data_IF_830076212256
#
_entry.id   IF_830076212256
#
_cell.length_a   1.000
_cell.length_b   1.000
_cell.length_c   1.000
_cell.angle_alpha   90.00
_cell.angle_beta   90.00
_cell.angle_gamma   90.00
#
_symmetry.space_group_name_H-M   'P 1'
#
loop_
_entity.id
_entity.type
_entity.pdbx_description
1 polymer ?
#
# COMPACT_ATOMS: atom_id res chain seq x y z
N UNK A 1 -12.44 -14.37 1.91
CA UNK A 1 -12.79 -13.43 0.94
C UNK A 1 -12.68 -11.63 1.17
N UNK A 2 -12.11 -10.91 0.63
CA UNK A 2 -11.81 -9.55 0.22
C UNK A 2 -12.97 -8.88 -0.21
N UNK A 3 -13.42 -8.20 0.62
CA UNK A 3 -15.01 -7.14 0.22
C UNK A 3 -14.40 -5.95 -0.19
N UNK A 4 -15.03 -5.32 -1.05
CA UNK A 4 -14.73 -3.37 -1.24
C UNK A 4 -16.11 -3.01 -0.67
N UNK A 5 -15.94 -2.31 0.15
CA UNK A 5 -16.91 -1.03 0.79
C UNK A 5 -16.28 -0.18 0.29
N UNK A 6 -18.09 0.85 0.30
CA UNK A 6 -17.79 2.32 -0.32
C UNK A 6 -17.42 3.08 0.67
N UNK A 7 -17.12 2.93 2.16
CA UNK A 7 -16.37 3.88 2.65
C UNK A 7 -14.92 4.11 2.64
N UNK A 8 -15.38 5.93 2.71
CA UNK A 8 -13.73 6.36 2.25
C UNK A 8 -13.36 6.94 3.76
N UNK A 9 -12.03 6.98 3.85
CA UNK A 9 -11.17 7.49 5.48
C UNK A 9 -10.12 8.15 4.57
N UNK A 10 -10.15 10.05 5.30
CA UNK A 10 -8.78 10.15 5.20
C UNK A 10 -7.98 10.80 6.71
N UNK A 11 -7.37 10.69 6.63
CA UNK A 11 -6.60 12.06 7.79
C UNK A 11 -6.99 11.61 9.05
N UNK A 12 -6.26 9.92 8.85
CA UNK A 12 -6.48 8.79 10.01
C UNK A 12 -7.89 8.62 11.03
N UNK A 13 -8.87 8.68 10.10
CA UNK A 13 -10.59 8.18 10.11
C UNK A 13 -11.21 9.68 10.37
N UNK A 14 -10.30 11.10 10.46
CA UNK A 14 -10.91 12.09 11.29
C UNK A 14 -12.11 12.59 10.03
N UNK A 15 -11.75 12.27 8.58
CA UNK A 15 -12.80 12.62 7.65
C UNK A 15 -13.48 10.87 7.04
N UNK A 16 -14.70 10.80 7.60
CA UNK A 16 -15.50 9.45 6.99
C UNK A 16 -16.85 10.35 6.23
N UNK A 17 -16.99 9.01 4.80
CA UNK A 17 -17.88 9.76 3.91
C UNK A 17 -17.93 8.50 3.17
N UNK A 18 -19.35 8.53 2.61
CA UNK A 18 -19.57 7.13 2.06
C UNK A 18 -20.03 7.65 0.83
N UNK A 19 -18.87 7.03 -0.44
CA UNK A 19 -18.80 6.90 -2.03
C UNK A 19 -19.45 5.99 -3.04
N UNK A 20 -20.67 6.26 -2.97
CA UNK A 20 -21.47 5.24 -3.84
C UNK A 20 -20.53 4.69 -4.94
N UNK A 21 -20.41 3.39 -4.99
CA UNK A 21 -19.79 2.97 -6.47
C UNK A 21 -18.16 2.70 -5.80
N UNK A 22 -17.80 3.77 -5.11
CA UNK A 22 -16.00 3.29 -4.99
C UNK A 22 -15.95 2.17 -4.91
N UNK A 23 -16.72 1.31 -4.00
CA UNK A 23 -15.69 -0.03 -3.25
C UNK A 23 -16.13 -1.39 -4.91
N UNK A 24 -17.12 -0.86 -5.94
CA UNK A 24 -17.20 -1.43 -7.29
C UNK A 24 -16.00 -1.04 -8.26
N UNK A 25 -16.08 0.09 -8.04
CA UNK A 25 -14.46 0.16 -8.81
C UNK A 25 -13.53 -0.09 -8.74
N UNK A 26 -13.32 0.01 -6.78
CA UNK A 26 -11.71 -0.45 -6.33
C UNK A 26 -11.74 -1.96 -6.45
N UNK A 27 -12.88 -2.54 -6.49
CA UNK A 27 -12.40 -4.12 -6.65
C UNK A 27 -12.15 -4.32 -8.30
N UNK A 28 -12.70 -3.50 -8.92
CA UNK A 28 -12.33 -3.83 -10.34
C UNK A 28 -11.00 -3.66 -10.69
N UNK A 29 -10.41 -2.57 -10.43
CA UNK A 29 -9.26 -1.55 -10.35
C UNK A 29 -8.38 -2.73 -10.06
N UNK A 30 -8.26 -3.41 -8.56
CA UNK A 30 -7.54 -3.78 -8.29
C UNK A 30 -7.14 -5.09 -8.94
N UNK A 31 -8.61 -5.89 -9.10
CA UNK A 31 -8.15 -7.21 -10.27
C UNK A 31 -7.05 -6.99 -11.70
N UNK A 32 -7.40 -5.64 -11.94
CA UNK A 32 -6.75 -5.61 -13.43
C UNK A 32 -5.39 -4.82 -13.28
N UNK A 33 -4.91 -4.35 -11.52
CA UNK A 33 -3.90 -3.94 -11.46
C UNK A 33 -3.02 -5.65 -10.84
N UNK A 34 -3.70 -6.50 -10.03
CA UNK A 34 -3.42 -7.86 -9.96
C UNK A 34 -3.29 -8.74 -11.02
N UNK A 35 -4.00 -8.57 -11.77
CA UNK A 35 -3.91 -9.57 -13.11
C UNK A 35 -2.41 -9.08 -13.87
N UNK A 36 -2.68 -7.72 -13.58
CA UNK A 36 -1.23 -7.47 -14.73
C UNK A 36 0.24 -7.73 -14.05
N UNK A 37 0.31 -7.29 -13.00
CA UNK A 37 1.06 -8.12 -11.92
C UNK A 37 1.81 -9.27 -11.85
N UNK A 38 0.55 -10.19 -11.76
CA UNK A 38 0.79 -11.65 -12.05
C UNK A 38 1.03 -11.96 -13.88
N UNK A 39 1.03 -11.48 -14.84
CA UNK A 39 1.07 -11.68 -15.59
C UNK A 39 3.06 -11.25 -15.97
N UNK A 40 3.71 -10.70 -15.58
CA UNK A 40 4.80 -10.05 -15.35
C UNK A 40 5.48 -10.53 -14.27
N UNK A 41 4.72 -11.90 -13.95
CA UNK A 41 5.85 -12.93 -12.57
C UNK A 41 6.10 -12.19 -11.71
N UNK A 42 4.99 -11.03 -11.06
CA UNK A 42 4.91 -10.43 -9.61
C UNK A 42 4.17 -11.25 -8.68
N UNK A 43 4.31 -12.06 -7.90
CA UNK A 43 3.31 -12.57 -6.81
C UNK A 43 2.29 -12.12 -6.60
N UNK A 44 1.12 -12.03 -6.28
CA UNK A 44 0.00 -11.68 -5.55
C UNK A 44 -1.23 -12.03 -5.19
N UNK A 45 -1.34 -11.82 -3.69
CA UNK A 45 -2.88 -12.73 -3.20
C UNK A 45 -3.86 -12.78 -4.23
N UNK A 46 -4.15 -12.39 -5.41
CA UNK A 46 -5.58 -12.50 -6.27
C UNK A 46 -5.78 -13.86 -6.77
N UNK A 47 -6.74 -14.21 -6.40
CA UNK A 47 -7.07 -15.26 -7.80
C UNK A 47 -7.88 -15.35 -8.40
N UNK A 48 -9.07 -14.76 -8.73
CA UNK A 48 -9.58 -14.50 -8.97
C UNK A 48 -11.36 -13.11 -8.50
N UNK A 49 -11.73 -12.63 -8.99
CA UNK A 49 -13.03 -11.71 -8.96
C UNK A 49 -14.60 -12.40 -8.96
N UNK A 50 -15.42 -12.61 -7.59
CA UNK A 50 -16.21 -13.41 -7.66
C UNK A 50 -17.45 -12.57 -8.10
N UNK A 51 -17.32 -11.10 -7.84
CA UNK A 51 -19.00 -10.36 -8.16
C UNK A 51 -18.48 -9.05 -7.74
N UNK A 52 -18.92 -8.19 -8.07
CA UNK A 52 -18.34 -7.02 -8.25
C UNK A 52 -17.94 -5.86 -7.13
N UNK A 53 -18.27 -6.27 -5.57
CA UNK A 53 -17.55 -6.25 -4.69
C UNK A 53 -16.61 -6.66 -3.90
N UNK A 54 -16.78 -8.60 -4.85
CA UNK A 54 -15.80 -9.52 -3.92
C UNK A 54 -14.81 -10.12 -4.99
N UNK A 55 -13.51 -10.42 -4.24
CA UNK A 55 -12.70 -11.08 -4.60
C UNK A 55 -11.99 -12.04 -3.80
N UNK A 56 -11.80 -13.42 -4.64
CA UNK A 56 -11.10 -14.50 -3.83
C UNK A 56 -9.39 -13.80 -3.54
N UNK A 57 -9.30 -13.98 -2.80
CA UNK A 57 -7.73 -14.15 -2.45
C UNK A 57 -6.49 -15.33 -1.53
N UNK A 58 -6.01 -15.57 -1.95
CA UNK A 58 -4.83 -16.08 -0.99
C UNK A 58 -4.71 -15.32 0.62
N UNK A 59 -4.92 -17.02 1.54
CA UNK A 59 -4.75 -15.85 2.51
C UNK A 59 -3.06 -15.82 2.82
N UNK A 60 -2.61 -14.77 3.32
CA UNK A 60 -1.69 -14.11 4.46
C UNK A 60 -1.17 -13.98 5.21
N UNK A 61 -0.37 -13.76 5.97
CA UNK A 61 0.22 -13.19 6.79
C UNK A 61 0.74 -11.85 6.67
N UNK A 62 0.20 -10.80 7.23
CA UNK A 62 0.37 -9.08 6.53
C UNK A 62 1.29 -8.28 7.65
N UNK A 63 2.86 -8.41 7.36
CA UNK A 63 4.00 -8.00 7.51
C UNK A 63 3.23 -6.10 7.98
N UNK A 64 3.64 -5.95 9.18
CA UNK A 64 2.57 -4.75 9.79
C UNK A 64 3.59 -3.11 8.88
N UNK A 65 3.59 -3.23 8.02
CA UNK A 65 4.30 -2.16 7.28
C UNK A 65 3.70 -1.99 6.34
N UNK A 66 3.53 -0.71 5.71
CA UNK A 66 3.57 0.16 4.28
C UNK A 66 4.58 0.02 3.85
N UNK A 67 4.55 -0.19 2.58
CA UNK A 67 5.56 0.02 1.25
C UNK A 67 5.65 1.18 0.20
N UNK A 68 6.42 2.25 0.44
CA UNK A 68 5.54 4.04 0.10
C UNK A 68 6.71 3.88 -1.57
N UNK A 69 6.03 3.84 -2.51
CA UNK A 69 7.12 3.94 -3.96
C UNK A 69 6.99 5.10 -4.29
N UNK A 70 7.31 6.59 -4.36
CA UNK A 70 8.03 7.63 -4.98
C UNK A 70 8.64 7.98 -6.15
N UNK A 71 8.01 8.27 -6.92
CA UNK A 71 8.69 8.77 -8.53
C UNK A 71 8.67 10.41 -8.33
N UNK A 72 7.43 11.37 -7.78
CA UNK A 72 7.81 12.67 -7.45
C UNK A 72 7.36 12.67 -6.16
N UNK A 73 7.81 14.20 -5.88
CA UNK A 73 7.80 14.74 -4.65
C UNK A 73 6.06 14.81 -4.31
N UNK A 74 5.33 14.72 -3.62
CA UNK A 74 3.94 14.44 -2.79
C UNK A 74 3.07 14.57 -1.53
N UNK A 75 1.99 14.69 -1.19
CA UNK A 75 1.60 14.70 0.19
C UNK A 75 2.73 14.72 1.11
N UNK A 76 2.65 14.00 2.21
CA UNK A 76 4.09 13.86 3.05
C UNK A 76 4.77 13.99 3.26
N UNK A 77 5.74 13.36 2.68
CA UNK A 77 7.02 13.94 1.74
C UNK A 77 7.09 15.02 1.31
N UNK A 78 6.62 15.75 0.36
CA UNK A 78 6.76 17.36 0.33
C UNK A 78 6.44 18.15 1.15
N UNK A 79 5.67 17.87 2.20
CA UNK A 79 5.79 18.48 3.58
C UNK A 79 6.88 18.77 4.38
N UNK A 80 7.52 17.22 4.36
CA UNK A 80 8.09 17.27 5.66
C UNK A 80 9.59 17.78 4.88
N UNK A 81 9.51 18.19 3.55
CA UNK A 81 11.04 18.29 3.32
C UNK A 81 10.82 18.93 2.60
N UNK A 82 10.13 20.01 2.72
CA UNK A 82 9.95 21.74 2.34
C UNK A 82 10.08 21.59 0.71
N UNK A 83 9.70 20.63 -0.26
CA UNK A 83 9.62 20.43 -1.28
C UNK A 83 8.60 20.90 -2.26
N UNK A 84 8.61 21.23 -3.46
CA UNK A 84 7.20 21.69 -4.31
C UNK A 84 6.98 20.40 -4.71
N UNK A 85 5.20 20.06 -4.95
CA UNK A 85 4.91 19.33 -4.98
C UNK A 85 4.91 18.83 -6.55
N UNK A 86 5.00 17.81 -7.04
CA UNK A 86 5.35 17.39 -8.06
C UNK A 86 6.64 17.49 -9.09
N UNK A 87 7.60 18.01 -7.99
CA UNK A 87 8.48 18.07 -8.56
C UNK A 87 9.21 16.39 -8.57
N UNK A 88 10.03 16.23 -9.82
CA UNK A 88 10.70 14.83 -10.13
C UNK A 88 11.42 14.60 -9.39
N UNK A 89 11.93 13.64 -8.38
CA UNK A 89 12.69 12.60 -8.02
C UNK A 89 14.08 12.25 -8.99
N UNK A 90 15.62 12.24 -8.60
CA UNK A 90 16.59 12.10 -9.03
C UNK A 90 16.74 10.15 -9.58
N UNK A 91 15.71 9.41 -8.59
CA UNK A 91 15.59 8.58 -8.66
C UNK A 91 14.60 8.01 -8.03
N UNK A 92 13.61 6.84 -8.30
CA UNK A 92 12.25 6.36 -7.09
C UNK A 92 13.05 6.15 -5.89
N UNK A 93 12.01 6.65 -4.58
CA UNK A 93 12.54 6.48 -3.33
C UNK A 93 11.18 5.71 -2.38
N UNK A 94 12.29 4.53 -1.72
CA UNK A 94 11.48 3.34 -0.84
C UNK A 94 11.49 4.16 0.40
N UNK A 95 10.02 4.13 1.27
CA UNK A 95 10.00 4.30 2.23
C UNK A 95 8.92 3.39 3.18
N UNK A 96 9.17 3.38 4.35
CA UNK A 96 8.44 1.85 5.30
C UNK A 96 7.84 2.68 6.30
N UNK A 97 6.29 2.78 6.25
CA UNK A 97 5.64 3.29 7.52
C UNK A 97 5.08 2.34 8.32
N UNK A 98 5.21 2.19 9.73
CA UNK A 98 4.52 0.77 10.71
C UNK A 98 3.18 1.34 10.62
N UNK A 99 2.54 -0.21 10.15
CA UNK A 99 1.02 0.06 10.21
C UNK A 99 0.31 0.10 11.31
N UNK A 100 0.36 1.38 11.83
CA UNK A 100 -0.84 1.68 13.46
C UNK A 100 -1.31 2.53 13.47
N UNK A 101 -2.54 2.83 13.14
CA UNK A 101 -3.76 3.69 12.95
C UNK A 101 -3.48 4.80 14.27
N UNK A 102 -3.23 3.83 15.49
CA UNK A 102 -3.21 4.74 16.53
C UNK A 102 -2.00 6.06 17.02
N UNK A 103 -1.15 5.35 16.26
CA UNK A 103 0.27 5.92 15.71
C UNK A 103 0.38 7.03 14.83
N UNK A 104 -0.69 6.82 14.09
CA UNK A 104 -0.78 7.71 12.36
C UNK A 104 0.24 6.85 11.82
N UNK A 105 0.60 5.80 11.39
CA UNK A 105 1.41 5.21 10.97
C UNK A 105 2.87 6.09 10.50
N UNK A 106 3.94 5.92 11.53
CA UNK A 106 5.16 6.78 11.44
C UNK A 106 5.88 5.89 10.50
N UNK A 107 6.71 6.62 9.56
CA UNK A 107 7.58 6.56 9.03
C UNK A 107 8.82 5.95 10.20
N UNK A 108 9.20 5.13 9.32
CA UNK A 108 10.21 3.86 10.26
C UNK A 108 11.29 3.46 9.15
N UNK A 109 13.06 3.65 9.54
CA UNK A 109 13.89 3.49 9.09
C UNK A 109 13.75 1.66 8.60
N UNK A 110 14.35 0.76 7.91
CA UNK A 110 15.03 -0.43 7.84
C UNK A 110 15.14 -1.17 9.48
N UNK A 111 15.99 -0.52 9.73
CA UNK A 111 16.86 -0.55 10.89
C UNK A 111 15.91 -1.28 12.10
N UNK A 112 15.18 -0.67 12.10
CA UNK A 112 13.64 -1.00 12.71
C UNK A 112 12.84 -2.23 12.45
N UNK A 113 12.37 -1.98 11.24
CA UNK A 113 11.91 -3.41 11.24
C UNK A 113 12.88 -4.71 11.25
N UNK A 114 14.22 -4.40 11.05
CA UNK A 114 14.66 -5.77 11.84
C UNK A 114 14.91 -5.69 13.34
N UNK A 115 14.86 -4.82 13.84
CA UNK A 115 15.42 -4.73 14.68
C UNK A 115 14.31 -5.29 16.17
N UNK A 116 12.69 -5.15 15.46
CA UNK A 116 11.29 -5.18 15.89
C UNK A 116 10.62 -6.93 15.50
N UNK A 117 12.02 -7.20 14.40
CA UNK A 117 11.41 -8.31 13.95
C UNK A 117 10.21 -8.38 13.04
N UNK A 118 9.98 -7.37 12.70
CA UNK A 118 8.52 -6.96 11.62
C UNK A 118 8.56 -7.90 10.02
N UNK A 119 9.89 -7.70 10.36
CA UNK A 119 10.04 -8.85 8.56
C UNK A 119 11.84 -8.88 8.92
N UNK A 120 12.39 -10.10 8.10
CA UNK A 120 13.45 -10.73 8.34
C UNK A 120 14.65 -9.84 6.93
N UNK A 121 15.58 -9.84 7.15
CA UNK A 121 16.45 -9.24 6.66
C UNK A 121 16.18 -9.97 4.87
N UNK A 122 15.86 -11.26 4.82
CA UNK A 122 15.32 -11.32 3.19
C UNK A 122 14.34 -10.93 2.81
N UNK A 123 12.99 -10.84 3.71
CA UNK A 123 11.84 -10.26 2.82
C UNK A 123 11.63 -8.77 3.13
N UNK A 124 12.91 -8.01 3.70
CA UNK A 124 12.97 -6.48 3.02
C UNK A 124 13.74 -7.04 1.98
N UNK A 125 14.97 -7.34 1.51
CA UNK A 125 15.25 -7.52 0.37
C UNK A 125 14.41 -7.48 -1.02
N UNK A 126 13.46 -8.48 -0.54
CA UNK A 126 12.66 -9.41 -1.42
C UNK A 126 11.09 -8.09 -1.76
N UNK A 127 10.82 -7.53 -0.62
CA UNK A 127 10.16 -6.14 -0.63
C UNK A 127 10.73 -4.89 -1.47
N UNK A 128 12.07 -4.94 -1.43
CA UNK A 128 12.41 -3.88 -2.18
C UNK A 128 13.06 -3.99 -3.59
N UNK A 129 12.92 -5.75 -3.95
CA UNK A 129 13.10 -5.96 -5.23
C UNK A 129 12.19 -5.84 -6.05
N UNK A 130 10.88 -5.94 -5.64
CA UNK A 130 9.85 -5.93 -5.83
C UNK A 130 8.71 -4.68 -5.85
N UNK A 131 9.18 -3.72 -5.35
CA UNK A 131 8.83 -2.52 -5.16
C UNK A 131 9.57 -1.64 -6.51
#
# INVERSE_FOLDING_TARGET
VQYFKDDATAFNAEKKATIEGKGVLNNRLSEFFMTGLNNIGVPTHFIRRINMREQLIRQVEIIPLEVIVRNFAAGSMAKRLGMEEGTQLPRPIIEFSYKNDELGDPLVPEEYIIAFGWASQQDLDDIVALA
#
